data_IF_803544961356
#
_entry.id   IF_803544961356
#
_cell.length_a   1.000
_cell.length_b   1.000
_cell.length_c   1.000
_cell.angle_alpha   90.00
_cell.angle_beta   90.00
_cell.angle_gamma   90.00
#
_symmetry.space_group_name_H-M   'P 1'
#
loop_
_entity.id
_entity.type
_entity.pdbx_description
1 polymer ?
#
# COMPACT_ATOMS: atom_id res chain seq x y z
N UNK A 1 7.84 3.50 -20.30
CA UNK A 1 6.34 2.60 -20.44
C UNK A 1 5.94 2.11 -18.66
N UNK A 2 4.84 1.99 -18.70
CA UNK A 2 4.04 1.31 -17.66
C UNK A 2 3.97 -0.38 -17.80
N UNK A 3 3.67 -1.25 -16.45
CA UNK A 3 3.26 -2.52 -16.99
C UNK A 3 2.71 -2.57 -16.12
N UNK A 4 1.27 -2.65 -16.87
CA UNK A 4 0.01 -3.05 -15.96
C UNK A 4 -0.46 -4.22 -15.68
N UNK A 5 -0.60 -4.71 -14.73
CA UNK A 5 -1.02 -6.04 -14.30
C UNK A 5 -2.84 -6.00 -14.02
N UNK A 6 -3.38 -6.74 -15.24
CA UNK A 6 -4.93 -6.98 -15.49
C UNK A 6 -5.15 -7.60 -14.69
N UNK A 7 -5.18 -9.34 -14.75
CA UNK A 7 -5.66 -10.04 -13.78
C UNK A 7 -5.49 -10.28 -12.40
N UNK A 8 -6.23 -10.66 -11.60
CA UNK A 8 -5.73 -11.00 -10.47
C UNK A 8 -5.25 -12.65 -10.84
N UNK A 9 -3.65 -12.06 -9.74
CA UNK A 9 -2.81 -13.23 -10.41
C UNK A 9 -2.11 -12.99 -11.36
N UNK A 10 -1.70 -11.99 -11.84
CA UNK A 10 -0.95 -11.75 -12.70
C UNK A 10 0.56 -11.09 -11.88
N UNK A 11 1.58 -11.13 -12.36
CA UNK A 11 2.63 -11.21 -11.91
C UNK A 11 3.57 -9.99 -12.39
N UNK A 12 4.43 -9.64 -12.21
CA UNK A 12 5.94 -9.13 -12.46
C UNK A 12 6.93 -9.03 -11.72
N UNK A 13 8.03 -9.34 -12.14
CA UNK A 13 9.75 -9.75 -11.51
C UNK A 13 10.68 -8.37 -11.73
N UNK A 14 10.99 -7.97 -10.97
CA UNK A 14 11.95 -6.69 -11.09
C UNK A 14 13.20 -7.92 -10.55
N UNK A 15 14.65 -7.45 -11.47
CA UNK A 15 15.95 -7.66 -10.36
C UNK A 15 16.25 -6.40 -10.11
N UNK A 16 16.78 -6.33 -8.58
CA UNK A 16 17.08 -5.21 -7.80
C UNK A 16 18.98 -4.84 -8.08
N UNK A 17 19.17 -6.11 -8.27
CA UNK A 17 20.53 -5.73 -8.77
C UNK A 17 20.68 -3.93 -9.78
N UNK A 18 19.96 -3.81 -10.32
CA UNK A 18 20.12 -3.19 -11.29
C UNK A 18 19.75 -1.31 -10.61
N UNK A 19 18.95 -1.83 -9.41
CA UNK A 19 18.53 -0.52 -8.56
C UNK A 19 19.91 0.07 -7.85
N UNK A 20 21.01 -0.71 -7.86
CA UNK A 20 22.30 -0.44 -6.68
C UNK A 20 22.94 0.62 -7.69
N UNK A 21 22.20 1.19 -9.06
CA UNK A 21 23.02 2.20 -9.75
C UNK A 21 22.46 2.82 -9.96
N UNK A 22 20.92 3.19 -9.69
CA UNK A 22 19.79 3.92 -10.09
C UNK A 22 20.08 4.65 -8.18
N UNK A 23 20.19 6.12 -8.16
CA UNK A 23 19.77 6.68 -6.39
C UNK A 23 17.97 6.72 -6.99
N UNK A 24 17.24 6.66 -5.78
CA UNK A 24 16.06 6.49 -5.52
C UNK A 24 15.08 5.65 -4.48
N UNK A 25 14.23 5.84 -4.43
CA UNK A 25 13.28 4.86 -3.19
C UNK A 25 12.51 4.49 -4.48
N UNK A 26 12.32 2.93 -3.88
CA UNK A 26 11.03 2.38 -3.89
C UNK A 26 9.74 2.96 -3.02
N UNK A 27 9.29 3.36 -4.28
CA UNK A 27 7.46 3.35 -4.02
C UNK A 27 6.55 2.65 -4.01
N UNK A 28 5.34 2.92 -3.11
CA UNK A 28 4.38 2.71 -3.21
C UNK A 28 3.49 3.21 -3.16
N UNK A 29 2.21 3.85 -4.26
CA UNK A 29 1.54 4.66 -4.32
C UNK A 29 0.24 4.65 -4.65
N UNK A 30 -0.51 5.08 -3.62
CA UNK A 30 -1.95 5.11 -4.46
C UNK A 30 -2.84 6.27 -4.38
N UNK A 31 -3.38 6.33 -5.99
CA UNK A 31 -3.87 7.56 -5.78
C UNK A 31 -5.27 6.83 -6.57
N UNK A 32 -6.47 8.24 -6.50
CA UNK A 32 -7.70 7.67 -6.10
C UNK A 32 -8.57 8.74 -6.59
N UNK A 33 -9.44 8.78 -7.34
CA UNK A 33 -10.55 10.23 -7.64
C UNK A 33 -11.39 10.18 -6.34
N UNK A 34 -11.79 11.60 -5.98
CA UNK A 34 -12.66 11.62 -4.98
C UNK A 34 -13.91 11.70 -6.17
N UNK A 35 -14.27 11.18 -6.69
CA UNK A 35 -16.06 10.99 -7.22
C UNK A 35 -16.44 12.58 -7.42
N UNK A 36 -16.56 12.44 -9.09
CA UNK A 36 -16.65 14.18 -9.29
C UNK A 36 -18.57 14.47 -9.34
N UNK A 37 -19.40 13.85 -9.77
CA UNK A 37 -20.49 13.82 -9.63
C UNK A 37 -21.60 12.95 -8.05
N UNK A 38 -21.31 12.57 -7.63
CA UNK A 38 -22.15 11.32 -6.65
C UNK A 38 -21.69 12.76 -5.42
N UNK A 39 -20.40 13.09 -5.04
CA UNK A 39 -20.13 14.22 -4.06
C UNK A 39 -21.15 14.79 -3.91
N UNK A 40 -22.25 15.58 -4.81
CA UNK A 40 -23.43 16.27 -4.65
C UNK A 40 -24.50 15.36 -4.15
N UNK A 41 -24.87 14.18 -4.51
CA UNK A 41 -25.96 13.40 -4.22
C UNK A 41 -25.67 12.94 -2.85
N UNK A 42 -24.92 12.11 -2.62
CA UNK A 42 -24.66 11.02 -1.19
C UNK A 42 -23.83 11.48 -0.29
N UNK A 43 -23.38 13.15 0.34
CA UNK A 43 -22.66 13.38 1.63
C UNK A 43 -21.44 12.87 1.63
N UNK A 44 -20.23 12.58 0.54
CA UNK A 44 -19.51 12.68 1.00
C UNK A 44 -18.31 12.50 0.02
N UNK A 45 -16.66 13.00 0.12
CA UNK A 45 -16.13 12.17 -1.16
C UNK A 45 -15.18 10.53 -0.47
N UNK A 46 -15.27 9.83 -0.94
CA UNK A 46 -14.63 8.72 -0.51
C UNK A 46 -13.37 8.73 0.03
N UNK A 47 -12.89 8.62 1.13
CA UNK A 47 -11.56 8.94 1.77
C UNK A 47 -11.33 7.24 2.00
N UNK A 48 -9.67 6.97 0.96
CA UNK A 48 -9.14 6.21 1.28
C UNK A 48 -7.78 6.26 1.85
N UNK A 49 -7.55 4.93 2.64
CA UNK A 49 -6.20 4.89 3.25
C UNK A 49 -5.57 3.80 2.65
N UNK A 50 -4.41 4.26 2.79
CA UNK A 50 -3.00 3.18 1.56
C UNK A 50 -2.83 2.43 3.66
N UNK A 51 -2.34 1.22 3.29
CA UNK A 51 -1.72 0.77 4.24
C UNK A 51 -0.99 -0.67 3.95
N UNK A 52 -0.15 -1.44 5.03
CA UNK A 52 0.45 -2.63 4.54
C UNK A 52 0.61 -3.45 5.77
N UNK A 53 0.49 -4.95 5.35
CA UNK A 53 1.01 -5.72 6.45
C UNK A 53 2.50 -5.97 5.84
N UNK A 54 3.79 -6.41 6.69
CA UNK A 54 5.10 -6.60 6.42
C UNK A 54 5.56 -7.58 7.01
N UNK A 55 6.49 -8.60 6.27
CA UNK A 55 7.01 -9.59 7.17
C UNK A 55 8.52 -9.75 6.55
N UNK A 56 9.71 -9.65 7.56
CA UNK A 56 11.08 -9.59 7.45
C UNK A 56 11.47 -11.21 7.78
N UNK A 57 12.25 -10.88 6.78
CA UNK A 57 13.46 -12.15 6.93
C UNK A 57 13.37 -12.79 8.27
N UNK A 58 13.80 -11.96 9.35
CA UNK A 58 13.69 -12.69 10.77
C UNK A 58 12.98 -13.26 11.10
N UNK A 59 11.95 -13.03 10.25
CA UNK A 59 10.14 -13.57 11.21
C UNK A 59 9.42 -12.39 11.51
N UNK A 60 9.96 -11.12 11.65
CA UNK A 60 9.47 -9.79 12.68
C UNK A 60 7.95 -9.79 11.47
N UNK A 61 6.67 -9.51 11.92
CA UNK A 61 5.73 -9.29 10.91
C UNK A 61 5.32 -8.22 12.15
N UNK A 62 4.28 -6.96 10.68
CA UNK A 62 4.25 -5.90 11.96
C UNK A 62 2.79 -5.05 10.60
N UNK A 63 2.06 -3.95 10.83
CA UNK A 63 1.39 -3.38 9.73
C UNK A 63 1.80 -1.88 10.03
N UNK A 64 1.22 -1.67 8.79
CA UNK A 64 1.75 0.35 9.09
C UNK A 64 0.78 0.42 7.98
N UNK A 65 -0.70 1.39 8.80
CA UNK A 65 -1.52 1.98 8.19
C UNK A 65 -1.84 3.67 9.35
N UNK A 66 -2.85 4.42 8.67
CA UNK A 66 -3.39 5.91 9.15
C UNK A 66 -4.18 5.49 10.12
N UNK A 67 -4.09 4.13 10.60
CA UNK A 67 -5.45 4.32 12.22
C UNK A 67 -4.17 4.35 13.26
N UNK A 68 -2.96 3.60 12.74
CA UNK A 68 -2.11 3.66 14.05
C UNK A 68 -1.39 4.67 13.94
N UNK A 69 -1.58 6.26 13.46
CA UNK A 69 -0.46 7.42 13.41
C UNK A 69 -1.47 8.59 13.16
N UNK A 70 -2.34 8.92 14.66
CA UNK A 70 -3.09 9.95 14.20
C UNK A 70 -2.37 11.63 13.93
N UNK A 71 -3.45 11.99 13.62
CA UNK A 71 -2.96 13.65 13.02
C UNK A 71 -1.60 13.57 11.60
N UNK A 72 -1.66 12.64 10.97
CA UNK A 72 -1.06 12.12 10.30
C UNK A 72 0.27 12.76 8.89
N UNK A 73 0.89 13.67 9.73
CA UNK A 73 1.81 14.43 9.33
C UNK A 73 3.23 13.85 9.69
N UNK A 74 3.28 12.57 9.28
CA UNK A 74 5.26 12.43 9.01
C UNK A 74 6.05 13.09 10.09
N UNK A 75 5.95 11.66 11.24
CA UNK A 75 7.24 11.61 11.89
C UNK A 75 8.92 11.39 10.66
N UNK A 76 9.65 11.85 11.12
CA UNK A 76 11.36 11.91 10.80
C UNK A 76 11.46 9.82 10.13
N UNK A 77 11.10 10.57 8.79
CA UNK A 77 11.88 9.05 8.15
C UNK A 77 13.19 7.81 8.45
N UNK A 78 13.73 8.96 9.12
CA UNK A 78 14.77 8.28 9.83
C UNK A 78 14.48 7.52 11.55
N UNK A 79 13.38 8.10 12.44
CA UNK A 79 13.14 7.12 13.43
C UNK A 79 12.53 6.09 13.32
N UNK A 80 12.38 5.40 14.12
CA UNK A 80 11.03 4.04 14.29
C UNK A 80 9.93 4.83 14.95
N UNK A 81 8.62 4.57 14.37
CA UNK A 81 7.99 5.06 14.71
C UNK A 81 6.27 4.05 14.45
N UNK A 82 5.43 4.26 14.42
CA UNK A 82 4.22 3.71 13.85
C UNK A 82 4.06 3.94 12.42
N UNK A 83 4.69 4.77 11.73
CA UNK A 83 5.02 5.01 10.52
C UNK A 83 6.15 4.09 9.59
N UNK A 84 7.08 3.34 10.69
CA UNK A 84 7.79 2.78 9.96
C UNK A 84 9.17 3.76 10.11
N UNK A 85 10.40 3.31 9.47
CA UNK A 85 11.40 3.76 9.25
C UNK A 85 12.19 3.25 8.06
N UNK A 86 13.02 4.12 7.29
CA UNK A 86 13.15 4.20 6.24
C UNK A 86 14.90 3.66 6.29
N UNK A 87 15.55 4.53 7.26
CA UNK A 87 17.01 3.93 7.19
C UNK A 87 17.21 3.11 8.09
N UNK A 88 16.45 2.13 9.17
CA UNK A 88 16.44 0.89 9.87
C UNK A 88 15.24 0.09 9.76
N UNK A 89 14.90 -1.14 10.07
CA UNK A 89 14.37 -2.07 10.38
C UNK A 89 12.99 -1.04 10.56
N UNK A 90 11.77 -1.41 9.75
CA UNK A 90 11.62 -2.37 9.13
C UNK A 90 11.83 -2.09 7.31
N UNK A 91 12.54 -0.57 6.97
CA UNK A 91 13.20 0.09 5.99
C UNK A 91 11.62 0.10 5.12
N UNK A 92 10.81 0.45 5.89
CA UNK A 92 9.18 0.86 5.31
C UNK A 92 9.06 1.94 5.78
N UNK A 93 8.59 2.75 5.03
CA UNK A 93 7.81 4.28 6.28
C UNK A 93 6.69 4.59 5.08
N UNK A 94 5.83 5.02 5.98
CA UNK A 94 4.58 5.79 5.42
C UNK A 94 4.65 7.00 5.52
N UNK A 95 4.36 7.77 4.52
CA UNK A 95 4.64 9.76 4.31
C UNK A 95 3.23 10.18 5.01
N UNK A 96 2.15 9.11 5.66
CA UNK A 96 1.32 9.87 6.19
C UNK A 96 0.04 10.02 5.33
N UNK A 97 -0.82 10.67 6.42
CA UNK A 97 -2.15 10.35 5.53
C UNK A 97 -2.42 12.11 4.91
N UNK A 98 -3.13 11.74 3.64
CA UNK A 98 -3.38 12.78 2.64
C UNK A 98 -5.09 12.78 1.96
N UNK A 99 -5.89 14.00 3.70
CA UNK A 99 -6.67 14.03 3.41
C UNK A 99 -7.15 15.10 2.35
N UNK A 100 -6.14 15.74 1.37
CA UNK A 100 -6.44 16.75 0.35
C UNK A 100 -7.10 15.94 -0.55
N UNK A 101 -6.53 15.02 -1.04
CA UNK A 101 -6.00 14.59 -2.28
C UNK A 101 -6.79 15.06 -4.10
N UNK A 102 -5.92 16.40 -3.88
CA UNK A 102 -5.75 16.98 -5.24
C UNK A 102 -3.71 16.62 -5.69
N UNK A 103 -4.10 16.42 -7.01
CA UNK A 103 -2.78 16.79 -7.65
C UNK A 103 -1.46 16.38 -6.87
N UNK A 104 -0.93 15.10 -7.63
CA UNK A 104 0.42 14.25 -7.65
C UNK A 104 0.35 13.63 -6.43
N UNK A 105 -0.14 13.07 -5.05
CA UNK A 105 0.84 12.39 -4.32
C UNK A 105 -0.32 11.81 -4.21
N UNK A 106 -1.71 11.35 -3.60
CA UNK A 106 -2.03 10.32 -2.80
C UNK A 106 -1.32 9.64 -1.72
N UNK A 107 -1.38 8.82 -1.20
CA UNK A 107 -0.83 8.06 -0.17
C UNK A 107 0.48 7.56 -0.74
N UNK A 108 1.51 7.36 0.18
CA UNK A 108 2.72 7.03 -0.35
C UNK A 108 3.62 5.84 0.67
N UNK A 109 3.58 4.46 0.53
CA UNK A 109 4.64 3.97 1.25
C UNK A 109 6.00 3.98 0.33
N UNK A 110 7.25 4.44 1.08
CA UNK A 110 8.95 3.99 0.74
C UNK A 110 9.18 3.41 1.36
N UNK A 111 9.71 2.24 0.77
CA UNK A 111 10.63 1.24 1.00
C UNK A 111 12.35 1.37 0.09
N UNK A 112 13.06 1.59 1.23
CA UNK A 112 14.68 1.38 1.58
C UNK A 112 15.24 0.44 0.55
N UNK A 113 15.70 0.42 -0.97
CA UNK A 113 16.98 -0.53 -1.44
C UNK A 113 17.32 -0.63 -0.68
N UNK A 114 18.23 -0.20 -0.25
CA UNK A 114 19.48 -0.70 0.99
C UNK A 114 18.84 -1.54 1.73
N UNK A 115 17.95 -1.84 2.27
CA UNK A 115 16.98 -2.67 3.18
C UNK A 115 16.19 -3.32 2.56
N UNK A 116 15.79 -3.71 1.60
CA UNK A 116 15.05 -4.45 1.22
C UNK A 116 15.32 -5.92 0.74
N UNK A 117 16.28 -6.28 0.96
CA UNK A 117 16.63 -7.96 1.31
C UNK A 117 16.55 -8.61 2.66
N UNK A 118 16.14 -7.23 3.47
CA UNK A 118 15.53 -8.10 4.57
C UNK A 118 14.41 -8.16 4.95
N UNK A 119 13.42 -7.66 3.96
CA UNK A 119 11.77 -7.85 3.54
C UNK A 119 11.50 -9.23 2.67
N UNK A 120 10.80 -10.49 3.83
CA UNK A 120 10.27 -10.86 2.71
C UNK A 120 9.30 -10.81 2.01
N UNK A 121 8.00 -9.96 2.71
CA UNK A 121 7.03 -10.08 1.67
C UNK A 121 6.03 -8.87 2.51
N UNK A 122 5.47 -7.92 1.79
CA UNK A 122 4.42 -7.19 1.58
C UNK A 122 3.35 -7.38 1.33
N UNK A 123 2.36 -7.20 2.42
CA UNK A 123 1.06 -7.00 1.06
C UNK A 123 0.35 -5.73 1.37
N UNK A 124 0.15 -4.97 0.16
CA UNK A 124 -0.47 -3.57 0.25
C UNK A 124 -1.96 -3.71 0.01
N UNK A 125 -2.31 -2.68 1.27
CA UNK A 125 -3.87 -2.83 0.96
C UNK A 125 -4.49 -1.44 0.85
N UNK A 126 -5.37 -1.33 0.76
CA UNK A 126 -6.54 0.04 0.73
C UNK A 126 -7.84 0.08 1.64
N UNK A 127 -8.25 0.74 2.52
CA UNK A 127 -9.40 0.67 2.75
C UNK A 127 -10.46 2.18 3.09
N UNK A 128 -11.34 1.97 2.91
CA UNK A 128 -12.74 3.36 3.32
C UNK A 128 -12.52 3.29 4.49
N UNK A 129 -12.41 4.68 5.02
CA UNK A 129 -12.06 4.94 6.30
C UNK A 129 -13.68 5.93 6.17
N UNK A 130 -14.21 6.89 5.48
CA UNK A 130 -14.99 7.39 5.63
C UNK A 130 -16.21 7.03 4.03
N UNK A 131 -17.20 7.31 4.02
CA UNK A 131 -18.45 6.91 2.55
C UNK A 131 -18.51 5.40 3.19
N UNK A 132 -19.23 4.74 1.23
CA UNK A 132 -19.58 4.40 1.24
C UNK A 132 -18.91 3.42 0.51
N UNK A 133 -18.72 1.95 0.27
CA UNK A 133 -18.32 0.99 -0.65
C UNK A 133 -18.47 1.13 -2.09
N UNK A 134 -18.30 2.08 -3.03
CA UNK A 134 -17.98 2.32 -3.87
C UNK A 134 -16.87 2.01 -4.73
N UNK A 135 -16.31 1.31 -4.46
CA UNK A 135 -15.07 1.04 -5.33
C UNK A 135 -14.94 1.53 -6.61
N UNK A 136 -15.78 1.29 -7.86
CA UNK A 136 -15.74 1.52 -9.40
C UNK A 136 -15.81 3.15 -9.43
N UNK A 137 -16.08 3.57 -8.33
CA UNK A 137 -16.11 5.09 -8.31
C UNK A 137 -14.87 5.40 -7.97
N UNK A 138 -14.42 4.85 -7.10
CA UNK A 138 -12.55 5.53 -6.68
C UNK A 138 -11.82 5.71 -7.66
N UNK A 139 -11.54 4.64 -8.91
CA UNK A 139 -10.77 4.58 -9.77
C UNK A 139 -9.38 4.19 -9.21
N UNK A 140 -8.96 3.83 -8.00
CA UNK A 140 -8.10 3.22 -7.26
C UNK A 140 -7.36 3.09 -8.32
N UNK A 141 -5.84 3.20 -8.20
CA UNK A 141 -4.51 2.81 -8.50
C UNK A 141 -3.19 2.61 -7.68
N UNK A 142 -2.99 1.32 -7.55
CA UNK A 142 -1.72 1.09 -7.11
C UNK A 142 -0.72 1.28 -7.99
N UNK A 143 0.45 2.44 -7.41
CA UNK A 143 1.96 2.19 -8.28
C UNK A 143 2.92 1.90 -7.45
N UNK A 144 3.79 1.02 -8.13
CA UNK A 144 4.83 0.46 -7.52
C UNK A 144 5.98 0.67 -8.97
N UNK A 145 6.93 1.87 -7.84
CA UNK A 145 8.05 2.62 -8.95
C UNK A 145 9.60 1.66 -8.16
N UNK A 146 10.25 1.36 -8.88
CA UNK A 146 11.18 0.72 -8.60
C UNK A 146 12.41 1.75 -9.33
N UNK A 147 14.10 2.02 -8.85
CA UNK A 147 14.48 3.12 -9.60
C UNK A 147 15.27 2.43 -10.68
N UNK A 148 15.14 2.57 -11.87
CA UNK A 148 15.91 2.13 -12.83
C UNK A 148 15.07 1.10 -13.62
N UNK A 149 13.83 1.06 -13.22
CA UNK A 149 12.81 -0.19 -14.19
C UNK A 149 11.72 1.02 -14.22
N UNK A 150 10.74 -0.16 -15.16
CA UNK A 150 9.66 0.31 -15.19
C UNK A 150 8.40 0.45 -14.11
N UNK A 151 7.31 1.57 -14.13
CA UNK A 151 6.49 1.15 -13.04
C UNK A 151 5.67 0.16 -13.25
N UNK A 152 5.17 -0.77 -12.58
CA UNK A 152 4.16 -1.69 -12.20
C UNK A 152 2.62 -0.94 -11.94
N UNK A 153 1.80 -1.01 -12.50
CA UNK A 153 0.63 -0.32 -12.05
C UNK A 153 -0.74 -1.44 -11.84
N UNK A 154 -1.31 -1.49 -10.77
CA UNK A 154 -2.69 -2.41 -10.42
C UNK A 154 -3.70 -1.32 -10.02
N UNK A 155 -4.28 -1.56 -11.16
CA UNK A 155 -5.32 -1.17 -10.69
C UNK A 155 -6.53 -1.98 -10.19
N UNK A 156 -7.52 -1.56 -9.62
CA UNK A 156 -8.80 -2.06 -8.89
C UNK A 156 -9.70 -2.45 -9.63
N UNK A 157 -10.25 -1.39 -11.00
CA UNK A 157 -10.90 -2.06 -12.05
C UNK A 157 -12.34 -1.96 -11.57
N UNK A 158 -13.08 -2.18 -12.19
CA UNK A 158 -14.80 -1.90 -11.56
C UNK A 158 -14.79 -3.45 -10.85
N UNK A 159 -14.80 -2.71 -9.91
CA UNK A 159 -15.25 -4.22 -8.69
C UNK A 159 -16.52 -3.47 -8.06
N UNK A 160 -17.71 -4.35 -8.10
CA UNK A 160 -18.85 -4.30 -6.92
C UNK A 160 -18.51 -5.55 -5.41
N UNK A 161 -18.05 -4.45 -4.77
CA UNK A 161 -17.95 -5.10 -3.47
C UNK A 161 -18.91 -3.79 -2.51
N UNK A 162 -19.69 -4.56 -1.01
CA UNK A 162 -19.58 -3.53 -0.38
C UNK A 162 -18.79 -3.42 1.14
N UNK A 163 -17.92 -4.74 0.44
CA UNK A 163 -16.38 -4.98 1.64
C UNK A 163 -16.00 -3.10 1.77
N UNK A 164 -15.31 -3.09 2.75
CA UNK A 164 -14.87 -1.59 3.12
C UNK A 164 -12.83 -1.98 3.01
N UNK A 165 -12.57 -2.65 3.14
CA UNK A 165 -10.83 -3.23 2.85
C UNK A 165 -11.03 -3.97 1.63
N UNK A 166 -9.83 -3.66 0.67
CA UNK A 166 -9.06 -4.52 -0.39
C UNK A 166 -7.47 -4.50 -0.07
N UNK A 167 -7.29 -6.16 0.10
CA UNK A 167 -5.89 -6.13 -0.29
C UNK A 167 -5.50 -5.89 -1.98
N UNK A 168 -4.69 -4.79 -2.24
CA UNK A 168 -4.74 -4.50 -3.81
C UNK A 168 -3.54 -5.69 -4.56
N UNK A 169 -2.09 -5.26 -3.30
CA UNK A 169 -1.15 -6.26 -4.36
C UNK A 169 -0.22 -7.34 -3.10
N UNK A 170 0.26 -7.87 -3.43
CA UNK A 170 1.91 -8.58 -2.97
C UNK A 170 3.13 -8.11 -3.50
N UNK A 171 4.37 -7.90 -2.59
CA UNK A 171 5.26 -7.71 -3.24
C UNK A 171 6.39 -8.71 -2.06
N UNK A 172 6.62 -9.23 -2.56
CA UNK A 172 7.55 -10.66 -2.40
C UNK A 172 9.36 -9.90 -2.66
N UNK A 173 10.31 -10.33 -1.79
CA UNK A 173 11.54 -9.98 -1.73
C UNK A 173 12.37 -11.20 -1.56
N UNK A 174 12.93 -11.93 -2.96
CA UNK A 174 13.28 -12.97 -2.75
C UNK A 174 14.94 -12.80 -2.60
N UNK A 175 15.79 -14.15 -2.33
CA UNK A 175 16.94 -14.71 -1.62
C UNK A 175 18.15 -13.69 -3.00
N UNK A 176 17.65 -14.10 -4.23
CA UNK A 176 18.63 -13.49 -5.51
C UNK A 176 18.29 -12.11 -5.59
N UNK A 177 18.05 -11.57 -4.83
CA UNK A 177 17.43 -9.79 -5.14
C UNK A 177 16.28 -9.46 -6.22
N UNK A 178 15.70 -10.45 -6.52
CA UNK A 178 14.62 -10.10 -7.05
C UNK A 178 13.51 -9.54 -6.30
N UNK A 179 12.59 -8.42 -6.81
CA UNK A 179 11.27 -8.33 -6.08
C UNK A 179 9.84 -8.39 -7.32
N UNK A 180 9.24 -9.26 -7.08
CA UNK A 180 7.75 -9.75 -7.82
C UNK A 180 6.69 -8.98 -6.94
N UNK A 181 6.07 -8.22 -7.86
CA UNK A 181 4.99 -7.47 -7.63
C UNK A 181 3.63 -8.46 -8.22
N UNK A 182 2.59 -9.06 -7.67
CA UNK A 182 1.38 -9.40 -7.61
C UNK A 182 0.31 -9.03 -7.47
N UNK A 183 -0.81 -8.49 -8.71
CA UNK A 183 -2.24 -8.09 -8.66
C UNK A 183 -3.25 -9.23 -7.66
N UNK A 184 -3.69 -8.82 -6.28
CA UNK A 184 -4.43 -9.54 -5.50
C UNK A 184 -5.88 -9.28 -6.05
N UNK A 185 -6.36 -8.09 -5.73
CA UNK A 185 -6.98 -7.16 -5.53
C UNK A 185 -8.61 -8.24 -5.02
N UNK A 186 -8.27 -8.54 -3.37
CA UNK A 186 -9.52 -9.17 -2.77
C UNK A 186 -10.00 -8.38 -1.59
N UNK A 187 -11.37 -8.52 -1.70
CA UNK A 187 -11.91 -8.29 -0.96
C UNK A 187 -12.28 -8.59 0.62
N UNK A 188 -12.16 -7.65 1.93
CA UNK A 188 -12.13 -8.29 3.10
C UNK A 188 -12.97 -7.48 3.91
N UNK A 189 -13.83 -7.56 4.97
CA UNK A 189 -14.46 -6.95 6.22
C UNK A 189 -13.68 -6.03 6.93
N UNK A 190 -12.10 -6.36 6.85
CA UNK A 190 -11.61 -5.47 7.80
C UNK A 190 -10.22 -5.95 7.77
N UNK A 191 -9.38 -5.30 8.57
CA UNK A 191 -8.15 -5.71 8.85
C UNK A 191 -7.82 -7.40 9.51
N UNK A 192 -8.75 -7.38 10.28
CA UNK A 192 -8.49 -9.29 10.86
C UNK A 192 -8.88 -10.31 9.62
N UNK A 193 -9.97 -9.92 9.12
CA UNK A 193 -10.28 -10.47 7.47
C UNK A 193 -8.95 -10.93 6.94
N UNK A 194 -8.81 -10.16 6.67
CA UNK A 194 -7.49 -9.89 5.52
C UNK A 194 -6.42 -10.50 6.22
N UNK A 195 -5.90 -10.20 7.82
CA UNK A 195 -5.18 -11.02 8.01
C UNK A 195 -4.79 -12.56 8.35
N UNK A 196 -6.14 -13.27 8.65
CA UNK A 196 -6.68 -14.36 8.41
C UNK A 196 -6.10 -14.74 6.91
N UNK A 197 -6.64 -14.68 5.97
CA UNK A 197 -6.29 -14.67 4.53
C UNK A 197 -4.86 -14.97 4.27
N UNK A 198 -4.29 -13.69 4.46
CA UNK A 198 -2.45 -13.87 4.16
C UNK A 198 -2.16 -14.42 5.22
N UNK A 199 -2.43 -14.54 6.75
CA UNK A 199 -1.30 -15.07 7.91
C UNK A 199 -0.49 -14.64 8.36
N UNK A 200 -1.06 -13.44 9.17
CA UNK A 200 -0.08 -12.59 9.81
C UNK A 200 -0.60 -13.12 11.33
N UNK A 201 -1.67 -13.35 11.45
CA UNK A 201 -1.99 -13.66 12.98
C UNK A 201 -2.02 -12.67 14.54
N UNK A 202 -2.70 -11.44 13.90
CA UNK A 202 -2.51 -10.39 14.78
C UNK A 202 -3.88 -10.29 15.64
N UNK A 203 -3.69 -9.69 16.62
CA UNK A 203 -5.26 -9.37 17.83
C UNK A 203 -5.06 -7.93 17.46
N UNK A 204 -6.62 -7.45 16.80
CA UNK A 204 -7.05 -6.43 16.60
C UNK A 204 -7.55 -5.74 17.64
N UNK A 205 -7.60 -4.05 17.79
CA UNK A 205 -8.38 -3.54 18.42
C UNK A 205 -9.08 -2.20 17.79
N UNK A 206 -10.14 -1.47 18.45
CA UNK A 206 -10.94 -0.44 16.91
C UNK A 206 -9.48 0.39 17.08
N UNK A 207 -9.42 0.86 15.79
CA UNK A 207 -8.39 1.91 15.28
C UNK A 207 -9.35 3.25 15.30
N UNK A 208 -8.76 4.98 15.45
CA UNK A 208 -9.29 5.88 15.02
C UNK A 208 -8.27 6.72 14.68
N UNK A 209 -8.38 7.60 13.61
CA UNK A 209 -7.87 8.61 13.55
C UNK A 209 -7.90 10.10 14.07
N UNK A 210 -7.96 9.65 15.57
CA UNK A 210 -8.00 10.98 16.30
C UNK A 210 -7.20 11.58 16.54
#
# INVERSE_FOLDING_TARGET
MAIELRKTGDKHRINLEKTKTFPGEIKINLDWSKGGFMKKLFGGAIDLDLGCFYELKDGTKMLIDGLQFSHGRGGSKDKVTRQGCYTQKPYIWHQGDDRGGGSESGETILVNPKGASEIKRIIVYTFIYEGVAQWAETNAVVKVSVPGNEDIIVKMGEQNSNKKFCAIASIEIGDDNSLEVQKLVTFHDGHSDADRRYGWGFNYSPGSKD
#
